data_IF_984003609477
#
_entry.id   IF_984003609477
#
_cell.length_a   1.000
_cell.length_b   1.000
_cell.length_c   1.000
_cell.angle_alpha   90.00
_cell.angle_beta   90.00
_cell.angle_gamma   90.00
#
_symmetry.space_group_name_H-M   'P 1'
#
loop_
_entity.id
_entity.type
_entity.pdbx_description
1 polymer ?
#
# COMPACT_ATOMS: atom_id res chain seq x y z
N UNK A 1 -11.87 13.04 -14.87
CA UNK A 1 -10.51 14.65 -14.64
C UNK A 1 -10.04 14.80 -13.28
N UNK A 2 -8.09 15.03 -13.70
CA UNK A 2 -7.56 15.34 -12.78
C UNK A 2 -8.05 16.02 -11.86
N UNK A 3 -8.28 15.99 -10.50
CA UNK A 3 -8.63 17.03 -9.85
C UNK A 3 -7.43 17.00 -8.43
N UNK A 4 -7.62 18.05 -7.87
CA UNK A 4 -6.84 18.44 -6.56
C UNK A 4 -7.25 17.74 -5.66
N UNK A 5 -7.88 16.99 -5.52
CA UNK A 5 -8.30 15.80 -4.77
C UNK A 5 -7.33 14.73 -4.78
N UNK A 6 -7.00 14.14 -5.70
CA UNK A 6 -5.57 13.51 -6.19
C UNK A 6 -4.07 13.48 -6.12
N UNK A 7 -4.20 14.97 -5.65
CA UNK A 7 -2.84 15.31 -5.58
C UNK A 7 -2.45 15.57 -4.30
N UNK A 8 -3.93 15.79 -3.33
CA UNK A 8 -3.74 15.68 -1.84
C UNK A 8 -3.85 14.03 -1.48
N UNK A 9 -4.33 13.46 -1.38
CA UNK A 9 -4.39 12.04 -1.63
C UNK A 9 -3.00 11.00 -1.76
N UNK A 10 -2.19 11.98 -3.09
CA UNK A 10 -0.95 11.30 -3.33
C UNK A 10 0.34 12.13 -2.26
N UNK A 11 -0.41 13.28 -1.75
CA UNK A 11 0.54 13.71 -0.52
C UNK A 11 0.43 12.69 0.39
N UNK A 12 -0.77 12.61 1.13
CA UNK A 12 -0.78 11.54 1.96
C UNK A 12 -0.44 10.27 1.83
N UNK A 13 -0.70 9.84 0.96
CA UNK A 13 -0.26 8.29 0.38
C UNK A 13 1.63 8.29 0.82
N UNK A 14 1.94 9.58 0.40
CA UNK A 14 3.65 9.44 0.37
C UNK A 14 3.81 10.05 1.43
N UNK A 15 3.27 10.41 2.37
CA UNK A 15 3.59 10.63 4.06
C UNK A 15 3.62 9.21 4.60
N UNK A 16 2.29 8.39 4.15
CA UNK A 16 2.47 7.09 4.73
C UNK A 16 3.30 6.60 4.50
N UNK A 17 3.48 6.01 3.09
CA UNK A 17 5.04 5.37 2.67
C UNK A 17 6.37 5.67 3.33
N UNK A 18 6.30 6.87 3.64
CA UNK A 18 7.67 7.35 4.38
C UNK A 18 7.63 6.78 5.92
N UNK A 19 6.46 6.82 6.55
CA UNK A 19 6.30 6.61 7.88
C UNK A 19 6.94 5.35 8.49
N UNK A 20 7.95 5.54 10.09
CA UNK A 20 8.42 4.59 10.23
C UNK A 20 7.70 3.70 10.61
N UNK A 21 6.48 4.40 11.07
CA UNK A 21 5.44 3.45 12.34
C UNK A 21 4.70 2.53 11.20
N UNK A 22 4.27 3.48 10.02
CA UNK A 22 3.53 2.24 9.02
C UNK A 22 4.32 1.43 8.76
N UNK A 23 5.56 1.43 8.22
CA UNK A 23 6.47 0.49 8.02
C UNK A 23 6.52 -0.43 8.62
N UNK A 24 7.05 -0.11 9.99
CA UNK A 24 7.10 -0.93 11.00
C UNK A 24 5.97 -1.92 11.49
N UNK A 25 4.82 -1.23 11.36
CA UNK A 25 3.14 -2.57 11.36
C UNK A 25 3.46 -2.97 10.71
N UNK A 26 3.23 -2.90 9.17
CA UNK A 26 2.89 -4.11 8.15
C UNK A 26 4.45 -5.13 8.15
N UNK A 27 5.38 -5.02 8.54
CA UNK A 27 6.59 -5.65 8.56
C UNK A 27 6.25 -6.28 10.13
N UNK A 28 5.95 -5.76 11.17
CA UNK A 28 5.60 -6.85 12.67
C UNK A 28 4.01 -7.68 12.22
N UNK A 29 3.04 -7.24 11.79
CA UNK A 29 1.94 -7.83 11.24
C UNK A 29 2.14 -9.17 10.63
N UNK A 30 3.09 -8.51 9.28
CA UNK A 30 3.73 -9.95 8.22
C UNK A 30 4.37 -11.13 9.14
N UNK A 31 5.31 -10.74 10.13
CA UNK A 31 6.28 -11.74 10.99
C UNK A 31 4.68 -12.53 11.96
N UNK A 32 4.05 -11.76 12.61
CA UNK A 32 3.01 -12.46 13.25
C UNK A 32 2.68 -12.97 12.32
N UNK A 33 1.93 -13.28 11.38
CA UNK A 33 1.52 -14.16 9.79
C UNK A 33 2.26 -15.13 10.22
N UNK A 34 3.76 -15.03 9.85
CA UNK A 34 4.54 -16.00 9.03
C UNK A 34 4.37 -17.25 10.57
N UNK A 35 4.75 -16.31 12.29
CA UNK A 35 4.93 -17.04 12.89
C UNK A 35 3.62 -17.95 12.99
N UNK A 36 2.36 -17.55 12.73
CA UNK A 36 0.98 -18.19 13.76
C UNK A 36 1.09 -19.14 12.17
N UNK A 37 1.68 -19.41 11.03
CA UNK A 37 1.47 -19.95 9.50
C UNK A 37 2.30 -21.41 10.35
N UNK A 38 4.08 -21.26 10.76
CA UNK A 38 4.59 -21.93 11.11
C UNK A 38 4.45 -22.93 12.16
N UNK A 39 3.46 -22.52 13.49
CA UNK A 39 3.00 -22.96 14.62
C UNK A 39 1.71 -23.88 14.22
N UNK A 40 1.11 -23.41 12.88
CA UNK A 40 -0.19 -24.00 12.65
C UNK A 40 0.04 -25.52 12.63
N UNK A 41 -0.93 -26.51 12.53
CA UNK A 41 -1.06 -27.89 12.27
C UNK A 41 -1.05 -28.32 10.81
N UNK A 42 0.00 -28.86 10.82
CA UNK A 42 -0.16 -29.48 9.09
C UNK A 42 -1.70 -29.69 8.62
N UNK A 43 -2.50 -30.38 9.39
CA UNK A 43 -3.64 -30.91 8.80
C UNK A 43 -4.92 -29.75 8.91
N UNK A 44 -4.35 -28.06 9.45
CA UNK A 44 -5.39 -27.39 9.51
C UNK A 44 -5.14 -26.38 8.22
N UNK A 45 -5.76 -27.06 7.09
CA UNK A 45 -5.20 -26.78 5.85
C UNK A 45 -5.80 -25.38 5.42
N UNK A 46 -7.46 -25.28 5.79
CA UNK A 46 -8.14 -23.66 6.52
C UNK A 46 -7.75 -22.63 6.54
N UNK A 47 -6.83 -23.27 7.64
CA UNK A 47 -6.69 -21.64 8.75
C UNK A 47 -4.97 -21.43 7.95
N UNK A 48 -4.02 -22.93 7.10
CA UNK A 48 -2.61 -22.22 6.77
C UNK A 48 -2.95 -21.69 5.47
N UNK A 49 -4.16 -21.92 4.95
CA UNK A 49 -4.45 -20.84 3.13
C UNK A 49 -4.83 -19.69 3.13
N UNK A 50 -5.57 -19.52 5.07
CA UNK A 50 -6.06 -18.27 5.01
C UNK A 50 -5.04 -16.86 5.63
N UNK A 51 -4.22 -17.49 6.69
CA UNK A 51 -2.96 -17.51 6.59
C UNK A 51 -2.05 -16.44 5.40
N UNK A 52 -2.04 -17.68 4.34
CA UNK A 52 -1.35 -17.25 2.99
C UNK A 52 -1.58 -16.70 2.60
N UNK A 53 -2.91 -16.69 2.42
CA UNK A 53 -3.49 -15.33 1.65
C UNK A 53 -3.65 -13.90 2.42
N UNK A 54 -3.12 -13.61 3.39
CA UNK A 54 -3.17 -12.36 4.07
C UNK A 54 -1.65 -12.24 4.39
N UNK A 55 -0.67 -12.80 4.36
CA UNK A 55 0.68 -12.80 3.52
C UNK A 55 0.66 -12.07 2.94
N UNK A 56 0.33 -12.49 1.63
CA UNK A 56 0.33 -12.08 0.12
C UNK A 56 -0.24 -10.76 0.02
N UNK A 57 -1.79 -10.59 0.86
CA UNK A 57 -2.07 -9.07 0.59
C UNK A 57 -1.64 -8.21 1.53
N UNK A 58 -0.65 -8.20 2.12
CA UNK A 58 -0.12 -7.13 2.82
C UNK A 58 0.87 -6.23 1.93
N UNK A 59 2.03 -6.85 0.97
CA UNK A 59 2.35 -5.91 -0.35
C UNK A 59 1.58 -5.27 -0.47
N UNK A 60 0.02 -5.31 -0.90
CA UNK A 60 -0.85 -4.69 -2.03
C UNK A 60 -1.37 -3.42 -1.53
N UNK A 61 -1.39 -3.23 0.18
CA UNK A 61 -1.29 -2.27 1.04
C UNK A 61 -0.60 -1.14 0.47
N UNK A 62 0.99 -1.75 0.44
CA UNK A 62 1.91 -0.80 0.12
C UNK A 62 1.93 -0.38 -1.63
N UNK A 63 1.45 -1.49 -2.63
CA UNK A 63 1.23 -1.18 -4.24
C UNK A 63 0.26 -0.28 -4.09
N UNK A 64 -0.98 -0.40 -3.34
CA UNK A 64 -1.98 0.68 -3.64
C UNK A 64 -1.63 1.71 -3.19
N UNK A 65 -1.29 2.27 -2.27
CA UNK A 65 -0.36 3.71 -1.89
C UNK A 65 0.63 4.39 -2.95
N UNK A 66 1.71 3.42 -3.53
CA UNK A 66 2.25 3.69 -4.46
C UNK A 66 1.55 4.07 -5.84
N UNK A 67 0.21 3.60 -6.23
CA UNK A 67 -0.52 3.92 -7.41
C UNK A 67 -1.19 5.07 -6.95
N UNK A 68 -1.65 5.59 -6.05
CA UNK A 68 -2.35 6.72 -5.55
C UNK A 68 -1.37 8.03 -5.50
N UNK A 69 -0.16 7.52 -5.38
CA UNK A 69 0.82 8.53 -5.73
C UNK A 69 1.23 8.67 -6.88
N UNK A 70 1.53 7.87 -7.67
CA UNK A 70 1.60 8.03 -9.26
C UNK A 70 0.45 8.71 -9.59
N UNK A 71 -0.84 8.75 -9.47
CA UNK A 71 -1.69 8.81 -10.00
C UNK A 71 -1.66 10.44 -9.45
N UNK A 72 -1.17 10.96 -8.24
CA UNK A 72 -1.10 12.66 -8.12
C UNK A 72 -0.35 13.09 -9.10
N UNK A 73 1.25 12.38 -9.00
CA UNK A 73 2.01 12.73 -9.82
C UNK A 73 1.92 13.16 -11.68
N UNK A 74 1.02 12.44 -11.90
CA UNK A 74 0.03 12.38 -13.49
C UNK A 74 -0.55 13.43 -13.53
N UNK A 75 -1.21 13.60 -12.75
CA UNK A 75 -2.05 14.89 -12.35
C UNK A 75 -1.84 16.37 -12.27
N UNK A 76 -0.57 16.50 -11.19
CA UNK A 76 0.22 17.31 -11.60
C UNK A 76 0.94 17.88 -12.84
N UNK A 77 1.36 17.05 -13.29
CA UNK A 77 2.22 16.87 -14.55
C UNK A 77 1.05 17.35 -15.93
N UNK A 78 -0.27 17.20 -15.94
CA UNK A 78 -0.84 17.78 -16.77
C UNK A 78 -1.46 18.98 -16.16
N UNK A 79 -1.50 19.32 -15.27
CA UNK A 79 -2.01 20.72 -14.75
C UNK A 79 -0.59 21.34 -15.17
N UNK A 80 0.08 21.20 -14.89
CA UNK A 80 1.61 21.91 -15.76
C UNK A 80 1.79 22.11 -16.57
N UNK A 81 1.34 21.38 -17.06
CA UNK A 81 1.06 21.44 -19.08
C UNK A 81 -0.17 21.92 -19.64
N UNK A 82 -0.88 22.07 -19.03
CA UNK A 82 -2.43 23.40 -19.25
C UNK A 82 -1.68 24.55 -19.00
N UNK A 83 -0.80 24.96 -17.86
CA UNK A 83 -0.33 26.08 -17.85
C UNK A 83 0.95 26.26 -18.70
N UNK A 84 1.22 25.89 -19.09
CA UNK A 84 2.73 26.05 -20.37
C UNK A 84 2.33 26.51 -21.36
N UNK A 85 0.80 25.72 -21.81
CA UNK A 85 0.14 26.18 -22.82
C UNK A 85 -0.56 27.28 -23.05
N UNK A 86 -0.95 28.14 -22.13
CA UNK A 86 -1.12 29.53 -22.05
C UNK A 86 -0.36 31.03 -21.94
#
# INVERSE_FOLDING_TARGET
MPSQEDILNSNEAELILKSDTFTNAIEELKNEYINLWLSSKQDDISKRENLHKAIKLLPEVEKHLRIIVEKGIITKSQLGRLHKVV
#
